data_IF_662859996873
#
_entry.id   IF_662859996873
#
_cell.length_a   1.000
_cell.length_b   1.000
_cell.length_c   1.000
_cell.angle_alpha   90.00
_cell.angle_beta   90.00
_cell.angle_gamma   90.00
#
_symmetry.space_group_name_H-M   'P 1'
#
loop_
_entity.id
_entity.type
_entity.pdbx_description
1 polymer ?
#
# COMPACT_ATOMS: atom_id res chain seq x y z
N UNK A 1 7.78 2.83 28.20
CA UNK A 1 6.48 3.17 27.20
C UNK A 1 6.29 1.89 25.82
N UNK A 2 5.32 2.04 25.47
CA UNK A 2 4.67 1.15 24.18
C UNK A 2 4.20 1.56 23.10
N UNK A 3 4.54 1.66 22.24
CA UNK A 3 3.93 2.07 20.46
C UNK A 3 4.21 0.47 19.77
N UNK A 4 2.72 0.47 19.54
CA UNK A 4 2.26 -0.72 18.90
C UNK A 4 1.56 -0.18 17.09
N UNK A 5 2.21 -0.05 16.16
CA UNK A 5 2.11 0.14 14.59
C UNK A 5 1.56 -0.92 14.32
N UNK A 6 0.14 -0.49 14.01
CA UNK A 6 -1.16 -1.79 12.98
C UNK A 6 -0.57 -0.77 11.66
N UNK A 7 0.25 -1.68 10.61
CA UNK A 7 0.53 -1.60 9.44
C UNK A 7 -0.90 -1.74 8.67
N UNK A 8 -0.94 -1.01 7.76
CA UNK A 8 -1.87 -1.21 6.52
C UNK A 8 -0.90 -2.03 5.12
N UNK A 9 -1.11 -2.22 3.93
CA UNK A 9 -0.33 -2.66 2.82
C UNK A 9 0.85 -1.83 2.74
N UNK A 10 1.71 -2.31 3.26
CA UNK A 10 3.11 -1.43 2.79
C UNK A 10 3.58 -2.00 1.54
N UNK A 11 4.05 -0.21 0.53
CA UNK A 11 4.43 -0.66 -0.53
C UNK A 11 6.38 -0.28 -0.63
N UNK A 12 6.48 -1.55 -1.40
CA UNK A 12 8.03 -1.35 -1.62
C UNK A 12 8.16 -2.39 -2.75
N UNK A 13 9.34 -2.16 -3.49
CA UNK A 13 9.60 -3.00 -4.79
C UNK A 13 10.40 -4.09 -4.72
N UNK A 14 11.15 -4.06 -3.17
CA UNK A 14 12.16 -5.32 -3.09
C UNK A 14 11.21 -6.74 -1.96
N UNK A 15 9.78 -5.75 -1.87
CA UNK A 15 9.19 -7.39 -1.32
C UNK A 15 7.90 -7.03 -1.47
N UNK A 16 7.06 -8.11 0.08
CA UNK A 16 5.20 -7.18 0.38
C UNK A 16 4.82 -7.79 -0.78
N UNK A 17 3.40 -7.14 -0.68
CA UNK A 17 2.67 -7.83 -1.55
C UNK A 17 2.77 -6.81 -2.55
N UNK A 18 3.42 -5.90 -3.10
CA UNK A 18 3.64 -5.30 -4.09
C UNK A 18 4.78 -5.87 -5.32
N UNK A 19 5.48 -6.21 -4.74
CA UNK A 19 6.31 -7.07 -5.63
C UNK A 19 5.82 -8.46 -6.50
N UNK A 20 5.05 -9.09 -5.62
CA UNK A 20 4.11 -10.46 -5.85
C UNK A 20 3.09 -9.70 -6.65
N UNK A 21 2.50 -8.24 -7.60
CA UNK A 21 2.01 -7.88 -8.09
C UNK A 21 2.45 -7.31 -9.18
N UNK A 22 3.73 -7.21 -8.90
CA UNK A 22 4.78 -6.61 -10.51
C UNK A 22 4.57 -7.12 -11.72
N UNK A 23 4.72 -8.75 -11.36
CA UNK A 23 5.36 -9.76 -12.74
C UNK A 23 3.87 -9.38 -13.52
N UNK A 24 2.80 -10.12 -12.76
CA UNK A 24 1.08 -10.23 -13.48
C UNK A 24 0.91 -8.64 -14.21
N UNK A 25 1.07 -7.87 -13.63
CA UNK A 25 0.97 -6.29 -14.20
C UNK A 25 1.72 -5.89 -15.00
N UNK A 26 3.11 -6.30 -15.19
CA UNK A 26 4.29 -5.86 -16.05
C UNK A 26 3.84 -6.84 -17.69
N UNK A 27 3.33 -8.12 -17.32
CA UNK A 27 2.83 -8.69 -18.66
C UNK A 27 1.17 -8.21 -18.81
N UNK A 28 0.77 -7.29 -18.61
CA UNK A 28 -0.81 -7.23 -18.98
C UNK A 28 -1.76 -7.79 -18.13
N UNK A 29 -1.54 -8.94 -17.38
CA UNK A 29 -2.35 -9.48 -17.03
C UNK A 29 -2.87 -9.11 -15.50
N UNK A 30 -2.58 -8.11 -15.03
CA UNK A 30 -3.13 -7.16 -13.93
C UNK A 30 -4.40 -6.95 -13.97
N UNK A 31 -4.83 -6.65 -13.03
CA UNK A 31 -6.53 -6.08 -12.72
C UNK A 31 -7.26 -5.95 -11.57
N UNK A 32 -8.36 -5.78 -11.65
CA UNK A 32 -8.94 -5.09 -10.02
C UNK A 32 -9.44 -6.40 -9.54
N UNK A 33 -8.97 -6.45 -8.09
CA UNK A 33 -9.07 -7.87 -7.61
C UNK A 33 -10.60 -7.62 -7.06
N UNK A 34 -11.64 -8.75 -7.39
CA UNK A 34 -13.00 -9.23 -7.27
C UNK A 34 -13.14 -7.91 -7.62
N UNK A 35 -14.63 -7.26 -7.14
CA UNK A 35 -15.37 -6.06 -7.29
C UNK A 35 -14.52 -4.43 -7.70
N UNK A 36 -13.34 -4.74 -6.86
CA UNK A 36 -12.61 -3.34 -6.74
C UNK A 36 -13.22 -2.55 -5.68
N UNK A 37 -14.06 -2.56 -5.10
CA UNK A 37 -14.41 -1.52 -4.47
C UNK A 37 -14.14 -1.63 -3.04
N UNK A 38 -13.47 -2.71 -2.74
CA UNK A 38 -12.76 -2.90 -1.41
C UNK A 38 -12.08 -1.77 -1.54
N UNK A 39 -12.15 -1.14 -0.15
CA UNK A 39 -10.62 -0.47 0.48
C UNK A 39 -9.79 -0.67 1.05
N UNK A 40 -8.23 -0.06 0.10
CA UNK A 40 -7.19 -0.92 0.61
C UNK A 40 -6.50 0.36 1.55
N UNK A 41 -6.62 -0.09 2.67
CA UNK A 41 -5.30 0.55 3.73
C UNK A 41 -4.07 0.25 2.94
N UNK A 42 -3.02 1.26 3.03
CA UNK A 42 -1.72 1.21 1.88
C UNK A 42 -0.88 1.90 2.71
N UNK A 43 0.44 1.96 2.38
CA UNK A 43 1.83 2.91 3.69
C UNK A 43 3.02 2.70 2.48
N UNK A 44 3.74 4.10 2.09
CA UNK A 44 4.96 3.89 1.56
C UNK A 44 5.93 3.50 2.40
N UNK A 45 6.81 2.38 1.82
CA UNK A 45 7.94 2.37 2.64
C UNK A 45 9.02 2.93 3.44
N UNK A 46 9.39 4.24 2.54
CA UNK A 46 9.97 5.05 3.58
C UNK A 46 8.78 5.75 4.44
N UNK A 47 7.58 6.07 4.23
CA UNK A 47 6.87 6.54 5.96
C UNK A 47 6.39 5.81 6.80
N UNK A 48 6.50 4.19 6.40
CA UNK A 48 6.20 3.52 7.74
C UNK A 48 7.95 3.16 8.60
N UNK A 49 8.77 3.24 7.69
CA UNK A 49 9.99 3.56 8.28
C UNK A 49 10.35 4.82 9.27
N UNK A 50 9.80 6.09 8.42
CA UNK A 50 9.82 7.25 9.21
C UNK A 50 8.98 7.22 10.58
N UNK A 51 7.63 6.66 10.31
CA UNK A 51 6.61 6.57 11.35
C UNK A 51 7.31 5.74 12.50
N UNK A 52 7.74 4.53 12.37
CA UNK A 52 8.59 4.02 13.33
C UNK A 52 9.94 4.51 14.04
N UNK A 53 10.22 5.65 12.95
CA UNK A 53 11.59 6.35 13.42
C UNK A 53 10.83 7.68 14.60
N UNK A 54 9.82 8.45 14.03
CA UNK A 54 8.70 8.96 14.69
C UNK A 54 8.34 8.71 15.96
N UNK A 55 8.14 7.65 16.21
CA UNK A 55 7.22 6.50 17.44
C UNK A 55 8.64 6.57 18.51
N UNK A 56 9.68 6.38 17.47
CA UNK A 56 10.83 5.93 18.61
C UNK A 56 11.29 7.50 19.36
N UNK A 57 11.54 8.55 18.35
CA UNK A 57 11.90 9.40 18.82
C UNK A 57 10.77 10.49 19.57
N UNK A 58 9.62 10.37 19.61
CA UNK A 58 8.69 11.34 20.66
C UNK A 58 8.17 10.63 21.89
N UNK A 59 8.65 11.13 23.05
CA UNK A 59 8.30 10.55 24.05
C UNK A 59 7.12 10.54 25.06
N UNK A 60 6.44 11.27 24.27
CA UNK A 60 4.66 11.17 24.67
C UNK A 60 4.11 10.36 24.04
N UNK A 61 4.38 9.68 22.91
CA UNK A 61 3.62 8.81 22.40
C UNK A 61 3.55 7.20 23.11
N UNK A 62 2.75 6.86 22.81
CA UNK A 62 2.04 5.41 23.44
C UNK A 62 0.68 4.46 23.14
N UNK A 63 0.77 3.30 22.87
CA UNK A 63 -0.68 2.58 22.66
C UNK A 63 -0.30 2.30 20.83
N UNK A 64 -1.46 2.63 20.52
CA UNK A 64 -1.57 1.71 19.16
C UNK A 64 -1.51 3.16 18.24
N UNK A 65 -0.81 3.26 16.71
CA UNK A 65 -0.48 3.64 15.69
C UNK A 65 -0.76 3.25 14.38
N UNK A 66 -1.80 4.23 13.50
CA UNK A 66 -1.92 3.26 12.25
C UNK A 66 -1.04 4.03 11.27
N UNK A 67 -0.28 2.52 10.71
CA UNK A 67 0.60 3.07 9.43
C UNK A 67 0.21 2.62 7.99
N UNK A 68 -0.79 3.40 7.91
CA UNK A 68 -1.61 3.79 6.86
C UNK A 68 -1.45 4.96 6.27
N UNK A 69 -1.57 5.44 4.82
CA UNK A 69 -1.44 6.56 4.07
C UNK A 69 -2.61 7.36 4.36
N UNK A 70 -2.79 8.89 4.80
CA UNK A 70 -3.82 9.97 4.85
C UNK A 70 -5.02 9.38 3.78
N UNK A 71 -4.87 8.87 2.75
CA UNK A 71 -5.76 8.91 1.63
C UNK A 71 -5.77 7.18 1.37
N UNK A 72 -6.82 7.06 1.70
CA UNK A 72 -7.47 5.49 1.69
C UNK A 72 -7.66 5.71 0.33
N UNK A 73 -7.11 4.54 -0.46
CA UNK A 73 -7.53 3.64 -2.19
C UNK A 73 -8.88 2.85 -2.13
N UNK A 74 -9.56 2.77 -3.08
CA UNK A 74 -10.21 1.92 -3.53
C UNK A 74 -9.05 0.69 -4.05
N UNK A 75 -9.39 -0.67 -4.29
CA UNK A 75 -8.26 -1.28 -5.05
C UNK A 75 -8.50 -1.09 -6.67
N UNK A 76 -10.20 -0.83 -7.21
CA UNK A 76 -9.99 0.06 -8.60
C UNK A 76 -8.87 1.11 -8.49
N UNK A 77 -8.56 2.16 -7.66
CA UNK A 77 -7.78 3.01 -7.83
C UNK A 77 -6.02 2.50 -7.92
N UNK A 78 -6.34 1.41 -6.57
CA UNK A 78 -5.10 1.13 -6.97
C UNK A 78 -4.17 0.49 -8.00
N UNK A 79 -5.40 -0.28 -8.77
CA UNK A 79 -5.21 -0.96 -9.84
C UNK A 79 -4.74 -0.15 -10.97
N UNK A 80 -5.41 0.86 -11.24
CA UNK A 80 -5.49 1.88 -12.13
C UNK A 80 -3.53 2.78 -11.95
N UNK A 81 -3.74 3.39 -11.04
CA UNK A 81 -2.28 3.78 -10.50
C UNK A 81 -1.36 3.18 -10.74
N UNK A 82 -0.99 1.69 -10.31
CA UNK A 82 -0.30 0.51 -10.35
C UNK A 82 0.07 0.35 -12.17
N UNK A 83 -1.03 0.66 -12.84
CA UNK A 83 -1.40 0.13 -14.63
C UNK A 83 -0.44 1.63 -14.88
N UNK A 84 -0.78 2.51 -14.73
CA UNK A 84 -0.41 3.77 -15.13
C UNK A 84 1.21 4.06 -14.66
N UNK A 85 1.48 3.83 -13.55
CA UNK A 85 3.20 3.51 -13.00
C UNK A 85 3.89 2.60 -14.30
N UNK A 86 3.26 1.43 -14.00
CA UNK A 86 4.30 0.25 -15.11
C UNK A 86 4.01 0.76 -16.71
N UNK A 87 3.04 1.49 -16.68
CA UNK A 87 2.63 1.95 -18.40
C UNK A 87 2.34 0.28 -19.18
N UNK A 88 1.11 0.00 -18.39
CA UNK A 88 0.47 -1.27 -19.09
C UNK A 88 -0.73 -1.11 -18.48
N UNK A 89 -2.21 -1.98 -19.15
CA UNK A 89 -3.56 -1.77 -19.65
C UNK A 89 -3.97 -3.03 -18.18
N UNK A 90 -4.66 -2.01 -17.52
CA UNK A 90 -5.49 -3.22 -16.50
C UNK A 90 -6.55 -3.10 -16.66
N UNK A 91 -7.59 -4.14 -17.30
CA UNK A 91 -8.65 -4.01 -17.64
C UNK A 91 -9.24 -5.18 -17.56
N UNK A 92 -8.13 -6.47 -16.87
CA UNK A 92 -9.03 -7.63 -17.04
C UNK A 92 -9.13 -7.88 -14.86
N UNK A 93 -10.63 -8.11 -14.97
CA UNK A 93 -10.87 -8.12 -13.59
C UNK A 93 -10.20 -9.53 -13.09
N UNK A 94 -9.95 -9.75 -11.58
CA UNK A 94 -9.46 -11.00 -11.53
C UNK A 94 -10.54 -11.49 -10.51
N UNK A 95 -11.22 -12.81 -10.53
CA UNK A 95 -11.88 -13.04 -9.34
C UNK A 95 -11.48 -13.53 -8.13
N UNK A 96 -12.09 -13.54 -7.03
CA UNK A 96 -11.56 -13.33 -5.64
C UNK A 96 -10.89 -15.29 -5.72
N UNK A 97 -11.34 -16.28 -6.46
CA UNK A 97 -10.92 -17.48 -6.26
C UNK A 97 -8.57 -17.53 -7.06
N UNK A 98 -8.98 -16.86 -8.29
CA UNK A 98 -7.59 -16.74 -8.61
C UNK A 98 -6.53 -16.14 -7.71
N UNK A 99 -7.43 -14.53 -7.31
CA UNK A 99 -6.54 -14.10 -6.25
C UNK A 99 -6.14 -15.07 -5.29
N UNK A 100 -6.57 -15.77 -4.28
CA UNK A 100 -6.66 -16.95 -2.93
C UNK A 100 -5.73 -18.00 -3.89
N UNK A 101 -5.91 -18.36 -5.14
CA UNK A 101 -4.59 -19.76 -5.26
C UNK A 101 -3.54 -18.64 -5.42
N UNK A 102 -2.79 -17.20 -6.51
CA UNK A 102 -2.12 -16.56 -6.75
C UNK A 102 -1.04 -15.94 -5.14
N UNK A 103 -2.31 -15.55 -4.52
CA UNK A 103 -1.60 -14.85 -3.10
C UNK A 103 -1.73 -15.83 -1.83
N UNK A 104 -2.50 -16.89 -2.03
CA UNK A 104 -2.49 -18.11 -0.61
C UNK A 104 -3.22 -16.56 0.61
N UNK A 105 -3.09 -17.35 1.77
CA UNK A 105 -3.03 -16.03 2.66
C UNK A 105 -2.99 -14.99 2.67
N UNK A 106 -2.33 -14.01 1.89
CA UNK A 106 -2.27 -12.85 1.28
C UNK A 106 -3.70 -12.39 0.40
N UNK A 107 -4.49 -12.76 0.18
CA UNK A 107 -5.29 -13.09 -0.49
C UNK A 107 -6.76 -11.85 0.37
N UNK A 108 -6.88 -12.52 1.31
CA UNK A 108 -7.81 -12.75 2.26
C UNK A 108 -7.71 -10.60 2.99
N UNK A 109 -6.22 -10.68 3.17
CA UNK A 109 -5.74 -8.80 2.97
C UNK A 109 -6.40 -8.05 1.69
N UNK A 110 -6.28 -8.39 0.85
CA UNK A 110 -6.45 -8.08 -0.35
C UNK A 110 -7.87 -7.71 -0.94
N UNK A 111 -8.51 -8.73 -0.61
CA UNK A 111 -9.76 -9.20 -0.95
C UNK A 111 -10.41 -8.26 0.66
N UNK A 112 -9.77 -8.18 1.15
CA UNK A 112 -10.52 -7.40 2.27
C UNK A 112 -10.75 -5.92 2.70
N UNK A 113 -11.72 -4.98 2.84
CA UNK A 113 -11.79 -3.62 3.11
C UNK A 113 -11.67 -3.11 4.10
N UNK A 114 -10.70 -2.33 4.17
CA UNK A 114 -10.53 -1.58 5.53
C UNK A 114 -10.45 -0.03 4.91
N UNK A 115 -10.97 1.08 5.61
CA UNK A 115 -11.35 2.58 5.46
C UNK A 115 -10.49 3.19 6.80
N UNK A 116 -8.87 2.66 7.28
CA UNK A 116 -8.51 3.40 8.27
C UNK A 116 -7.72 4.91 7.65
N UNK A 117 -8.48 5.80 8.64
CA UNK A 117 -7.54 7.07 8.93
C UNK A 117 -6.61 7.15 9.81
N UNK A 118 -5.52 7.48 10.10
CA UNK A 118 -4.03 7.56 10.80
C UNK A 118 -4.63 8.71 11.50
N UNK A 119 -5.75 9.80 12.34
CA UNK A 119 -5.76 9.98 12.91
C UNK A 119 -4.64 10.59 14.30
N UNK A 120 -4.61 9.10 15.02
CA UNK A 120 -3.69 9.60 15.97
C UNK A 120 -2.37 9.89 15.51
N UNK A 121 -1.73 9.13 14.04
CA UNK A 121 -0.56 9.43 13.57
C UNK A 121 -0.32 10.62 13.43
N UNK A 122 -1.44 11.27 12.65
CA UNK A 122 -1.67 12.52 11.79
C UNK A 122 -1.50 13.46 13.32
N UNK A 123 -2.24 13.42 14.33
CA UNK A 123 -2.17 14.27 15.73
C UNK A 123 -0.69 14.35 15.95
N UNK A 124 0.27 13.41 16.57
CA UNK A 124 0.83 13.17 16.65
C UNK A 124 2.63 14.17 16.09
N UNK A 125 1.68 14.96 15.00
CA UNK A 125 3.01 15.72 13.91
C UNK A 125 3.47 14.94 13.25
N UNK A 126 3.44 13.57 12.55
CA UNK A 126 3.81 13.05 11.62
C UNK A 126 3.71 13.50 10.63
N UNK A 127 4.33 13.96 9.47
CA UNK A 127 4.21 14.01 8.19
C UNK A 127 4.86 13.12 7.13
N UNK A 128 3.51 12.64 6.67
CA UNK A 128 4.35 11.80 5.61
C UNK A 128 4.59 12.63 4.45
N UNK A 129 5.86 12.01 3.79
CA UNK A 129 6.08 12.44 2.33
C UNK A 129 5.67 11.58 1.43
N UNK A 130 4.90 10.39 1.45
CA UNK A 130 3.80 9.92 0.12
C UNK A 130 2.58 9.90 0.46
N UNK A 131 1.86 10.88 1.00
CA UNK A 131 0.16 10.74 1.34
C UNK A 131 -0.55 10.34 0.20
N UNK A 132 -0.14 10.14 -1.11
CA UNK A 132 -0.96 10.14 -2.52
C UNK A 132 -0.57 8.81 -3.43
N UNK A 133 -1.39 8.05 -3.56
CA UNK A 133 -1.01 6.81 -4.05
C UNK A 133 -0.44 6.91 -5.49
N UNK A 134 -0.59 7.49 -6.58
CA UNK A 134 -0.26 7.90 -7.42
C UNK A 134 1.20 8.31 -7.56
N UNK A 135 1.41 9.60 -7.01
CA UNK A 135 3.22 9.76 -6.98
C UNK A 135 3.83 8.80 -5.97
N UNK A 136 3.12 8.07 -5.36
CA UNK A 136 3.92 6.68 -4.51
C UNK A 136 4.36 5.70 -4.77
N UNK A 137 3.37 5.26 -6.25
CA UNK A 137 3.80 4.27 -6.57
C UNK A 137 4.87 4.67 -8.10
N UNK A 138 4.71 5.95 -8.72
CA UNK A 138 5.64 6.67 -9.75
C UNK A 138 6.61 6.44 -8.90
N UNK A 139 7.12 6.88 -8.11
CA UNK A 139 8.58 7.01 -7.00
C UNK A 139 8.70 5.52 -6.94
N UNK A 140 8.20 4.89 -6.28
CA UNK A 140 8.60 3.25 -6.16
C UNK A 140 9.01 2.17 -6.80
N UNK A 141 8.74 2.44 -8.68
CA UNK A 141 8.74 1.78 -10.20
C UNK A 141 9.46 2.84 -10.75
N UNK A 142 9.87 3.91 -10.47
CA UNK A 142 10.78 4.49 -11.37
C UNK A 142 12.13 3.31 -11.37
N UNK A 143 12.67 3.16 -13.06
CA UNK A 143 13.88 2.56 -12.97
C UNK A 143 15.09 3.19 -11.94
N UNK A 144 15.43 2.84 -11.56
CA UNK A 144 17.16 2.85 -10.70
C UNK A 144 17.82 3.37 -11.95
N UNK A 145 18.09 5.05 -11.51
CA UNK A 145 19.28 5.54 -12.47
C UNK A 145 20.39 4.25 -12.88
N UNK A 146 20.39 4.27 -14.01
CA UNK A 146 21.70 3.28 -14.42
C UNK A 146 23.11 4.05 -14.16
N UNK A 147 23.71 3.56 -12.89
CA UNK A 147 24.77 3.88 -12.63
C UNK A 147 25.78 3.28 -13.08
#
# INVERSE_FOLDING_TARGET
RTVSVRTGIALGPEGGALQRMLLPFMLGLGGRLGHGRQWMSWIHVDDLVALIVHALETDSLSGPLLGTSPTPATNADFTKALGRALHRWTILPMPAWQVRLLFGKVADVLLGSQRCRPQRTLASGFAFRHPELEPALNQLLRPAPVA
#
